data_IF_325781593705
#
_entry.id   IF_325781593705
#
_cell.length_a   1.000
_cell.length_b   1.000
_cell.length_c   1.000
_cell.angle_alpha   90.00
_cell.angle_beta   90.00
_cell.angle_gamma   90.00
#
_symmetry.space_group_name_H-M   'P 1'
#
loop_
_entity.id
_entity.type
_entity.pdbx_description
1 polymer ?
#
# COMPACT_ATOMS: atom_id res chain seq x y z
N UNK A 1 -2.52 7.16 -10.81
CA UNK A 1 -2.37 5.86 -10.89
C UNK A 1 -3.26 4.59 -10.67
N UNK A 2 -3.55 3.60 -11.17
CA UNK A 2 -3.78 2.52 -10.42
C UNK A 2 -2.34 2.72 -9.40
N UNK A 3 -2.92 2.08 -8.23
CA UNK A 3 -2.16 1.42 -7.30
C UNK A 3 -1.76 -0.27 -7.54
N UNK A 4 -1.12 -0.79 -8.42
CA UNK A 4 -0.71 -2.03 -8.85
C UNK A 4 -0.80 -2.84 -7.38
N UNK A 5 -2.10 -2.86 -7.44
CA UNK A 5 -1.90 -3.99 -5.71
C UNK A 5 -1.41 -3.92 -4.69
N UNK A 6 -2.46 -3.42 -3.67
CA UNK A 6 -3.52 -4.09 -2.96
C UNK A 6 -2.96 -5.02 -2.92
N UNK A 7 -2.21 -5.43 -1.32
CA UNK A 7 -1.50 -6.57 -0.86
C UNK A 7 -2.62 -7.78 -0.71
N UNK A 8 -3.36 -7.76 -1.82
CA UNK A 8 -4.24 -9.18 -1.00
C UNK A 8 -5.67 -8.92 -2.02
N UNK A 9 -6.15 -8.10 -2.29
CA UNK A 9 -7.48 -7.95 -2.37
C UNK A 9 -8.22 -8.93 -3.68
N UNK A 10 -7.38 -8.89 -4.52
CA UNK A 10 -7.84 -9.54 -5.42
C UNK A 10 -6.41 -10.76 -6.05
N UNK A 11 -6.82 -12.06 -5.42
CA UNK A 11 -6.16 -12.88 -6.32
C UNK A 11 -5.53 -13.44 -7.73
N UNK A 12 -5.63 -12.00 -8.81
CA UNK A 12 -5.74 -12.43 -9.99
C UNK A 12 -4.38 -11.15 -10.88
N UNK A 13 -4.22 -9.91 -9.81
CA UNK A 13 -2.96 -9.28 -10.87
C UNK A 13 -1.94 -9.16 -10.32
N UNK A 14 -1.56 -9.42 -8.75
CA UNK A 14 0.51 -9.36 -8.66
C UNK A 14 0.93 -10.56 -9.77
N UNK A 15 0.00 -11.84 -9.68
CA UNK A 15 0.76 -13.01 -10.62
C UNK A 15 1.23 -12.08 -11.57
N UNK A 16 1.75 -12.03 -12.32
CA UNK A 16 2.79 -11.82 -13.55
C UNK A 16 3.26 -13.57 -13.64
N UNK A 17 2.60 -14.79 -13.97
CA UNK A 17 3.02 -15.23 -14.21
C UNK A 17 3.21 -16.65 -13.28
N UNK A 18 3.14 -16.61 -12.15
CA UNK A 18 2.93 -17.15 -11.03
C UNK A 18 4.12 -16.75 -9.58
N UNK A 19 4.08 -16.03 -9.75
CA UNK A 19 5.29 -15.12 -8.84
C UNK A 19 4.76 -13.34 -8.78
N UNK A 20 5.05 -13.26 -6.98
CA UNK A 20 5.05 -11.64 -6.99
C UNK A 20 5.81 -11.26 -7.50
N UNK A 21 5.69 -9.66 -7.54
CA UNK A 21 6.27 -8.80 -8.21
C UNK A 21 8.09 -8.58 -7.15
N UNK A 22 8.98 -8.12 -7.77
CA UNK A 22 10.15 -7.77 -7.04
C UNK A 22 10.04 -6.91 -5.56
N UNK A 23 10.45 -7.34 -4.71
CA UNK A 23 9.96 -6.72 -3.72
C UNK A 23 10.43 -4.94 -3.12
N UNK A 24 11.03 -4.75 -3.75
CA UNK A 24 11.59 -3.29 -4.31
C UNK A 24 10.31 -2.44 -4.68
N UNK A 25 9.76 -3.30 -5.34
CA UNK A 25 8.91 -2.20 -6.65
C UNK A 25 7.08 -2.65 -6.09
N UNK A 26 6.88 -3.32 -4.74
CA UNK A 26 5.78 -3.50 -4.39
C UNK A 26 5.33 -2.54 -3.50
N UNK A 27 4.04 -1.92 -3.12
CA UNK A 27 3.89 -1.25 -2.13
C UNK A 27 3.70 -1.51 -0.40
N UNK A 28 4.57 -1.06 -0.09
CA UNK A 28 5.14 -1.45 1.39
C UNK A 28 4.99 -0.76 2.26
N UNK A 29 4.94 0.85 1.85
CA UNK A 29 4.81 2.01 2.78
C UNK A 29 3.94 2.99 2.19
N UNK A 30 3.39 3.46 3.02
CA UNK A 30 2.49 4.57 2.56
C UNK A 30 2.85 6.11 2.31
N UNK A 31 3.86 6.36 3.65
CA UNK A 31 4.52 7.40 3.98
C UNK A 31 5.59 7.30 2.32
N UNK A 32 6.54 6.73 1.65
CA UNK A 32 7.53 6.10 0.75
C UNK A 32 6.71 6.83 -0.25
N UNK A 33 5.52 6.40 -0.81
CA UNK A 33 4.40 5.76 -1.82
C UNK A 33 4.10 7.42 -1.96
N UNK A 34 3.49 8.09 -0.76
CA UNK A 34 3.05 9.53 -0.78
C UNK A 34 4.72 10.65 -1.11
N UNK A 35 5.19 10.09 -0.65
CA UNK A 35 7.04 11.12 -0.95
C UNK A 35 7.29 11.15 -2.03
N UNK A 36 7.33 9.95 -2.83
CA UNK A 36 7.70 9.28 -4.36
C UNK A 36 6.84 10.19 -5.31
N UNK A 37 5.39 10.33 -4.79
CA UNK A 37 4.53 11.18 -5.93
C UNK A 37 4.93 12.89 -5.29
N UNK A 38 5.12 13.09 -4.30
CA UNK A 38 4.48 14.38 -4.18
C UNK A 38 5.94 15.30 -4.50
N UNK A 39 6.99 14.94 -4.43
CA UNK A 39 8.31 15.17 -3.97
C UNK A 39 9.29 15.30 -4.75
N UNK A 40 9.59 13.47 -5.06
CA UNK A 40 10.23 12.98 -5.75
C UNK A 40 10.12 12.72 -7.21
N UNK A 41 9.06 12.43 -8.14
CA UNK A 41 9.46 12.25 -9.33
C UNK A 41 8.05 12.92 -9.81
N UNK A 42 7.78 14.02 -10.46
CA UNK A 42 6.72 15.06 -10.67
C UNK A 42 6.18 14.20 -12.40
N UNK A 43 6.74 12.81 -12.65
CA UNK A 43 6.38 11.88 -13.62
C UNK A 43 5.22 10.90 -13.08
N UNK A 44 5.49 10.75 -11.67
CA UNK A 44 4.84 10.05 -10.87
C UNK A 44 3.16 10.66 -10.40
N UNK A 45 2.25 10.28 -11.43
CA UNK A 45 1.06 10.58 -11.09
C UNK A 45 0.50 9.45 -10.80
N UNK A 46 0.32 9.90 -8.85
CA UNK A 46 -0.55 8.58 -8.27
C UNK A 46 -2.24 8.63 -7.60
N UNK A 47 -3.00 8.00 -8.19
CA UNK A 47 -4.51 8.15 -7.93
C UNK A 47 -4.28 7.19 -6.48
N UNK A 48 -5.22 7.54 -5.89
CA UNK A 48 -5.61 6.54 -4.66
C UNK A 48 -7.25 5.38 -5.46
N UNK A 49 -6.57 4.63 -4.89
CA UNK A 49 -7.90 3.64 -5.50
C UNK A 49 -9.39 3.56 -4.00
N UNK A 50 -10.50 3.33 -4.27
CA UNK A 50 -11.32 3.37 -3.50
C UNK A 50 -10.87 2.35 -1.90
N UNK A 51 -10.19 1.55 -1.86
CA UNK A 51 -9.84 0.74 -1.05
C UNK A 51 -9.04 1.28 0.19
N UNK A 52 -8.72 2.31 -0.09
CA UNK A 52 -8.23 3.55 1.04
C UNK A 52 -8.85 4.00 1.35
N UNK A 53 -10.38 3.92 1.45
CA UNK A 53 -11.34 5.30 2.18
C UNK A 53 -12.28 3.95 3.11
N UNK A 54 -12.27 2.62 2.54
CA UNK A 54 -13.52 1.61 3.10
C UNK A 54 -12.91 0.32 2.98
N UNK A 55 -11.46 0.13 3.36
CA UNK A 55 -11.07 -1.33 3.62
C UNK A 55 -10.04 -1.61 3.99
N UNK A 56 -9.38 -1.92 5.68
CA UNK A 56 -8.51 -1.46 6.14
C UNK A 56 -7.66 -2.69 5.92
N UNK A 57 -8.14 -4.32 5.53
CA UNK A 57 -7.78 -5.44 5.01
C UNK A 57 -6.51 -5.11 3.51
N UNK A 58 -6.72 -4.24 2.82
CA UNK A 58 -5.68 -4.12 1.67
C UNK A 58 -4.38 -3.89 2.68
N UNK A 59 -4.03 -3.25 3.37
CA UNK A 59 -3.02 -2.79 4.08
C UNK A 59 -2.22 -3.84 4.96
N UNK A 60 -2.95 -5.08 4.95
CA UNK A 60 -2.59 -6.39 5.87
C UNK A 60 -2.64 -7.47 5.07
N UNK A 61 -1.09 -8.18 5.48
CA UNK A 61 -0.78 -9.53 4.74
C UNK A 61 -1.44 -10.39 6.16
N UNK A 62 -2.73 -10.67 5.77
CA UNK A 62 -3.45 -11.72 6.96
C UNK A 62 -3.06 -12.81 5.95
N UNK A 63 -3.03 -12.90 5.11
CA UNK A 63 -2.49 -14.41 4.32
C UNK A 63 -0.69 -14.96 5.06
N UNK A 64 -0.40 -14.30 5.58
CA UNK A 64 1.26 -14.61 5.59
C UNK A 64 2.10 -14.60 4.35
N UNK A 65 1.99 -14.34 3.30
CA UNK A 65 2.73 -14.53 2.28
C UNK A 65 4.10 -14.21 2.03
N UNK A 66 4.98 -14.95 1.74
CA UNK A 66 6.31 -14.72 1.53
C UNK A 66 6.23 -13.72 0.13
N UNK A 67 6.22 -12.50 0.59
CA UNK A 67 6.75 -11.30 -0.26
C UNK A 67 7.97 -10.94 -0.67
N UNK A 68 9.00 -11.63 0.07
CA UNK A 68 10.38 -11.79 0.05
C UNK A 68 10.42 -10.29 0.96
N UNK A 69 12.15 -10.20 0.09
CA UNK A 69 13.53 -9.16 1.31
C UNK A 69 13.78 -8.09 0.24
N UNK A 70 13.65 -6.41 0.32
CA UNK A 70 14.35 -5.43 -0.27
C UNK A 70 15.32 -5.98 -0.58
N UNK A 71 16.11 -4.83 -1.58
CA UNK A 71 17.49 -5.22 -1.80
C UNK A 71 18.32 -4.22 -0.11
N UNK A 72 17.71 -3.15 0.45
CA UNK A 72 18.42 -2.87 1.20
C UNK A 72 18.06 -3.70 3.01
N UNK A 73 17.60 -4.80 2.96
CA UNK A 73 17.02 -6.04 3.65
C UNK A 73 16.04 -6.13 4.37
N UNK A 74 15.16 -4.58 4.16
CA UNK A 74 13.53 -4.82 4.48
C UNK A 74 12.78 -6.10 3.97
N UNK A 75 12.26 -6.88 4.87
CA UNK A 75 11.33 -7.85 4.36
C UNK A 75 9.60 -7.28 4.47
N UNK A 76 9.31 -7.25 3.26
CA UNK A 76 7.99 -7.26 3.12
C UNK A 76 7.11 -7.92 3.30
N UNK A 77 6.16 -7.13 4.17
CA UNK A 77 5.12 -8.14 4.54
C UNK A 77 3.43 -6.84 4.89
N UNK A 78 3.11 -6.41 5.94
CA UNK A 78 1.83 -5.35 6.03
C UNK A 78 2.67 -4.01 5.96
N UNK A 79 1.42 -3.46 4.70
CA UNK A 79 2.23 -2.03 4.58
C UNK A 79 2.20 -1.18 6.15
N UNK A 80 3.58 -0.69 5.56
CA UNK A 80 3.99 0.21 7.00
C UNK A 80 2.97 2.03 6.71
N UNK A 81 2.30 1.64 7.84
CA UNK A 81 1.36 3.21 8.07
C UNK A 81 2.22 4.42 8.74
N UNK A 82 1.82 5.33 8.12
CA UNK A 82 2.56 6.33 8.91
C UNK A 82 2.40 6.91 10.42
N UNK A 83 3.02 7.18 11.44
CA UNK A 83 3.00 7.42 12.93
C UNK A 83 1.62 7.47 13.49
N UNK A 84 1.01 8.41 12.82
CA UNK A 84 -0.24 8.57 13.33
C UNK A 84 -1.21 7.49 13.57
N UNK A 85 -1.27 6.67 12.68
CA UNK A 85 -2.16 5.58 12.43
C UNK A 85 -1.56 4.43 13.56
N UNK A 86 -0.46 4.57 14.22
CA UNK A 86 -0.56 4.01 15.71
C UNK A 86 -0.54 2.16 15.23
N UNK A 87 -0.05 1.73 14.26
CA UNK A 87 -0.25 0.51 13.05
C UNK A 87 -1.36 0.02 13.32
N UNK A 88 -2.41 0.66 12.94
CA UNK A 88 -3.48 0.18 12.94
C UNK A 88 -4.33 0.63 11.67
N UNK A 89 -4.52 -0.26 10.03
CA UNK A 89 -4.76 -0.13 9.77
C UNK A 89 -6.53 0.55 9.58
N UNK A 90 -7.61 0.04 10.67
CA UNK A 90 -8.76 1.09 10.72
C UNK A 90 -8.68 2.47 10.97
N UNK A 91 -8.04 2.82 11.76
CA UNK A 91 -7.39 4.52 12.45
C UNK A 91 -7.09 5.19 10.87
N UNK A 92 -6.12 4.29 10.06
CA UNK A 92 -5.97 5.19 8.86
C UNK A 92 -7.24 5.32 7.87
N UNK A 93 -7.79 4.61 8.16
CA UNK A 93 -8.93 4.20 6.82
C UNK A 93 -9.99 5.31 7.24
N UNK A 94 -10.31 5.20 8.77
CA UNK A 94 -10.97 6.40 9.68
C UNK A 94 -10.74 7.80 9.10
N UNK A 95 -9.14 8.08 9.17
CA UNK A 95 -9.01 9.47 8.95
C UNK A 95 -9.28 9.61 7.58
N UNK A 96 -8.85 8.85 6.37
CA UNK A 96 -9.04 8.91 4.97
C UNK A 96 -10.76 9.38 4.95
N UNK A 97 -11.31 8.71 5.00
CA UNK A 97 -13.04 8.55 4.99
C UNK A 97 -13.21 9.84 6.16
N UNK A 98 -12.75 10.21 7.16
CA UNK A 98 -13.35 12.01 7.29
C UNK A 98 -12.75 12.74 6.70
N UNK A 99 -11.55 13.18 5.68
CA UNK A 99 -11.13 13.91 4.92
C UNK A 99 -12.31 13.98 3.45
N UNK A 100 -12.12 12.83 3.09
CA UNK A 100 -13.74 12.66 1.75
C UNK A 100 -14.17 13.32 2.22
N UNK A 101 -14.95 13.08 3.24
CA UNK A 101 -16.30 14.18 3.64
C UNK A 101 -16.30 15.53 4.09
N UNK A 102 -15.58 15.89 3.86
CA UNK A 102 -14.84 17.18 4.08
C UNK A 102 -15.54 18.02 3.21
N UNK A 103 -16.02 19.27 3.47
CA UNK A 103 -17.04 20.34 2.21
C UNK A 103 -16.00 21.05 1.53
#
# INVERSE_FOLDING_TARGET
MHFNTSICLHHLTCVQGGHFDLADRMFHSVGDAWLSASRQNMADVRELIPEFFYLPDFLVNANQFDLGTKQNGTAVSDVVLPPWAKEDPREFIRIHREVLDLP
#
